data_IF_703283304939
#
_entry.id   IF_703283304939
#
_cell.length_a   1.000
_cell.length_b   1.000
_cell.length_c   1.000
_cell.angle_alpha   90.00
_cell.angle_beta   90.00
_cell.angle_gamma   90.00
#
_symmetry.space_group_name_H-M   'P 1'
#
loop_
_entity.id
_entity.type
_entity.pdbx_description
1 polymer ?
#
# COMPACT_ATOMS: atom_id res chain seq x y z
N UNK A 1 -19.15 6.31 15.05
CA UNK A 1 -19.55 7.52 13.73
C UNK A 1 -19.13 7.38 13.12
N UNK A 2 -19.71 7.21 11.92
CA UNK A 2 -19.22 7.28 10.03
C UNK A 2 -18.48 8.47 10.03
N UNK A 3 -17.68 8.07 9.62
CA UNK A 3 -16.64 9.35 8.97
C UNK A 3 -17.11 9.85 7.58
N UNK A 4 -16.92 11.29 7.37
CA UNK A 4 -17.44 11.77 6.07
C UNK A 4 -16.47 11.44 4.93
N UNK A 5 -17.04 11.04 4.05
CA UNK A 5 -16.56 10.28 2.43
C UNK A 5 -15.17 11.83 2.01
N UNK A 6 -15.62 12.67 1.97
CA UNK A 6 -14.74 13.95 2.16
C UNK A 6 -13.36 13.93 2.83
N UNK A 7 -13.26 13.91 4.27
CA UNK A 7 -12.12 13.08 5.44
C UNK A 7 -11.59 12.04 4.78
N UNK A 8 -12.20 11.21 4.27
CA UNK A 8 -11.42 10.01 4.43
C UNK A 8 -10.69 9.56 3.10
N UNK A 9 -10.91 10.49 2.15
CA UNK A 9 -9.91 11.03 1.44
C UNK A 9 -9.06 11.90 1.42
N UNK A 10 -9.23 13.03 2.43
CA UNK A 10 -7.85 14.02 2.86
C UNK A 10 -6.91 12.94 3.48
N UNK A 11 -7.72 11.78 4.52
CA UNK A 11 -6.78 10.97 5.17
C UNK A 11 -5.59 9.50 4.73
N UNK A 12 -6.27 9.32 3.23
CA UNK A 12 -5.59 8.27 2.38
C UNK A 12 -4.37 9.15 1.35
N UNK A 13 -4.38 10.71 1.61
CA UNK A 13 -3.46 10.85 0.46
C UNK A 13 -3.27 10.15 -0.82
N UNK A 14 -2.22 10.93 -1.77
CA UNK A 14 -2.19 10.18 -3.07
C UNK A 14 -1.96 9.16 -3.14
N UNK A 15 -0.75 8.62 -2.38
CA UNK A 15 -0.83 6.55 -2.38
C UNK A 15 -1.38 6.28 -2.33
N UNK A 16 -2.84 6.16 -1.31
CA UNK A 16 -3.64 5.15 -0.67
C UNK A 16 -4.65 4.97 -1.75
N UNK A 17 -5.22 6.26 -2.47
CA UNK A 17 -6.16 5.99 -3.18
C UNK A 17 -5.43 5.35 -4.18
N UNK A 18 -4.35 5.60 -5.06
CA UNK A 18 -3.78 4.59 -5.76
C UNK A 18 -3.32 3.30 -5.54
N UNK A 19 -3.56 2.70 -4.25
CA UNK A 19 -3.04 1.32 -3.67
C UNK A 19 -3.94 0.90 -3.92
N UNK A 20 -5.42 1.59 -3.10
CA UNK A 20 -6.76 1.02 -3.39
C UNK A 20 -7.19 0.27 -4.56
N UNK A 21 -7.05 1.36 -5.85
CA UNK A 21 -7.71 0.95 -6.87
C UNK A 21 -6.37 0.00 -7.69
N UNK A 22 -5.20 -0.22 -7.27
CA UNK A 22 -4.24 -1.01 -7.96
C UNK A 22 -4.79 -2.74 -7.24
N UNK A 23 -5.00 -2.71 -5.63
CA UNK A 23 -5.26 -4.01 -4.70
C UNK A 23 -6.80 -4.34 -5.56
N UNK A 24 -8.08 -3.09 -5.87
CA UNK A 24 -9.17 -3.49 -6.27
C UNK A 24 -9.29 -4.21 -7.47
N UNK A 25 -8.37 -5.45 -7.76
CA UNK A 25 -8.58 -5.88 -9.65
C UNK A 25 -8.69 -7.84 -9.43
N UNK A 26 -9.31 -8.26 -10.16
CA UNK A 26 -8.98 -9.62 -10.44
C UNK A 26 -7.35 -9.98 -11.06
N UNK A 27 -7.24 -9.28 -11.38
CA UNK A 27 -6.02 -9.46 -12.77
C UNK A 27 -4.71 -10.19 -11.81
N UNK A 28 -3.89 -11.23 -12.62
CA UNK A 28 -2.87 -11.74 -11.83
C UNK A 28 -1.56 -10.83 -11.52
N UNK A 29 -1.94 -9.83 -11.56
CA UNK A 29 -0.55 -8.81 -11.75
C UNK A 29 -0.91 -7.70 -11.39
N UNK A 30 -0.30 -6.23 -10.75
CA UNK A 30 -0.82 -5.26 -10.19
C UNK A 30 -0.69 -4.30 -11.69
N UNK A 31 -1.60 -3.33 -11.73
CA UNK A 31 -1.74 -2.77 -13.33
C UNK A 31 0.03 -1.58 -13.09
N UNK A 32 0.52 -1.97 -14.43
CA UNK A 32 1.66 -1.30 -14.28
C UNK A 32 1.76 -0.06 -14.38
N UNK A 33 0.98 0.91 -14.99
CA UNK A 33 0.30 1.97 -15.12
C UNK A 33 0.10 2.71 -13.40
N UNK A 34 -0.43 1.89 -12.22
CA UNK A 34 -0.79 2.20 -11.00
C UNK A 34 0.53 2.21 -10.78
N UNK A 35 1.34 1.25 -10.69
CA UNK A 35 2.34 0.89 -10.10
C UNK A 35 3.36 1.72 -10.50
N UNK A 36 3.65 2.35 -11.58
CA UNK A 36 4.42 3.37 -11.76
C UNK A 36 3.61 4.75 -11.05
N UNK A 37 2.66 4.62 -11.01
CA UNK A 37 2.32 5.94 -10.35
C UNK A 37 2.65 6.38 -8.65
N UNK A 38 2.22 4.82 -8.16
CA UNK A 38 2.51 4.89 -6.54
C UNK A 38 4.24 4.96 -6.51
N UNK A 39 5.00 4.20 -7.34
CA UNK A 39 6.58 4.72 -7.34
C UNK A 39 6.96 6.06 -7.28
N UNK A 40 6.00 6.83 -8.04
CA UNK A 40 6.20 7.72 -8.66
C UNK A 40 5.85 9.19 -7.23
N UNK A 41 4.74 8.53 -6.85
CA UNK A 41 4.81 9.35 -5.67
C UNK A 41 5.33 8.98 -4.47
N UNK A 42 5.72 8.24 -3.82
CA UNK A 42 6.23 7.61 -2.56
C UNK A 42 7.55 8.11 -3.02
N UNK A 43 8.45 7.59 -4.04
CA UNK A 43 9.82 8.61 -3.99
C UNK A 43 10.50 9.83 -4.12
N UNK A 44 9.18 10.97 -3.96
CA UNK A 44 9.36 12.15 -3.81
C UNK A 44 8.72 12.62 -2.57
N UNK A 45 8.27 11.60 -1.77
CA UNK A 45 7.82 12.17 -0.56
C UNK A 45 7.96 10.95 0.52
N UNK A 46 8.28 11.63 2.02
CA UNK A 46 8.95 10.30 3.10
C UNK A 46 7.55 10.02 3.61
N UNK A 47 6.14 11.47 3.53
CA UNK A 47 4.89 11.36 3.81
C UNK A 47 4.02 10.36 3.40
N UNK A 48 4.33 10.70 2.32
CA UNK A 48 3.30 9.25 1.09
C UNK A 48 4.17 7.98 1.39
N UNK A 49 5.55 7.60 1.20
CA UNK A 49 6.19 6.21 1.61
C UNK A 49 5.74 6.05 2.74
N UNK A 50 5.58 6.67 3.85
CA UNK A 50 4.94 6.36 5.59
C UNK A 50 3.60 5.96 5.16
N UNK A 51 2.38 6.54 4.79
CA UNK A 51 0.95 6.41 4.26
C UNK A 51 1.04 5.31 3.38
N UNK A 52 1.70 5.13 2.62
CA UNK A 52 1.97 3.49 1.86
C UNK A 52 2.03 2.80 2.12
N UNK A 53 3.17 2.81 3.37
CA UNK A 53 3.83 1.52 4.14
C UNK A 53 2.38 1.01 5.52
N UNK A 54 1.24 1.52 5.48
CA UNK A 54 0.55 2.24 6.83
C UNK A 54 -0.98 1.31 5.82
N UNK A 55 -1.09 1.40 4.77
CA UNK A 55 -2.15 0.99 3.96
C UNK A 55 -2.11 -0.42 3.60
N UNK A 56 -0.64 -0.21 2.97
CA UNK A 56 -0.47 -1.80 2.58
C UNK A 56 -0.63 -3.04 3.64
N UNK A 57 0.34 -2.36 5.25
CA UNK A 57 -0.05 -4.03 6.34
C UNK A 57 -1.45 -3.52 6.73
N UNK A 58 -2.62 -2.29 6.35
CA UNK A 58 -3.97 -2.57 6.48
C UNK A 58 -4.70 -3.38 5.25
N UNK A 59 -4.30 -3.38 4.37
CA UNK A 59 -4.67 -4.26 3.48
C UNK A 59 -4.29 -5.73 3.52
N UNK A 60 -3.42 -5.30 4.19
CA UNK A 60 -2.67 -7.14 4.69
C UNK A 60 -3.99 -7.81 5.56
N UNK A 61 -4.02 -7.05 6.38
CA UNK A 61 -4.96 -7.99 7.32
C UNK A 61 -6.45 -8.09 6.82
N UNK A 62 -6.66 -8.05 5.42
CA UNK A 62 -8.09 -8.24 5.41
C UNK A 62 -8.37 -9.79 4.72
N UNK A 63 -9.99 -10.21 4.82
CA UNK A 63 -9.59 -11.90 5.06
C UNK A 63 -10.37 -11.60 2.98
N UNK A 64 -9.52 -11.49 2.28
CA UNK A 64 -9.30 -11.40 1.00
C UNK A 64 -8.13 -11.49 0.14
N UNK A 65 -7.77 -12.96 -0.46
CA UNK A 65 -6.48 -13.09 -0.47
C UNK A 65 -6.10 -12.61 -1.79
N UNK A 66 -6.92 -11.88 -2.74
CA UNK A 66 -6.45 -11.82 -4.37
C UNK A 66 -5.89 -10.11 -3.59
N UNK A 67 -6.80 -9.53 -2.54
CA UNK A 67 -6.47 -8.22 -2.40
C UNK A 67 -5.00 -8.38 -2.00
N UNK A 68 -4.54 -9.39 -1.07
CA UNK A 68 -2.97 -9.45 0.12
C UNK A 68 -2.21 -9.48 -0.82
N UNK A 69 -2.60 -10.63 -2.13
CA UNK A 69 -1.80 -10.97 -3.19
C UNK A 69 -1.44 -9.74 -3.79
N UNK A 70 -2.43 -9.08 -4.52
CA UNK A 70 -1.94 -7.71 -5.40
C UNK A 70 -1.19 -6.86 -4.13
N UNK A 71 -1.51 -6.52 -2.76
CA UNK A 71 -0.95 -5.64 -1.97
C UNK A 71 0.78 -6.35 -1.86
N UNK A 72 1.02 -7.91 -1.39
CA UNK A 72 2.59 -8.11 -1.31
C UNK A 72 2.81 -8.26 -2.84
N UNK A 73 2.56 -8.40 -3.57
CA UNK A 73 3.61 -7.72 -5.24
C UNK A 73 4.16 -6.18 -4.77
N UNK A 74 3.27 -5.03 -4.24
CA UNK A 74 3.48 -3.74 -4.17
C UNK A 74 4.62 -3.72 -2.88
N UNK A 75 3.95 -4.48 -2.07
CA UNK A 75 5.29 -4.55 -0.71
C UNK A 75 6.77 -4.77 -1.73
N UNK A 76 6.77 -5.83 -2.30
CA UNK A 76 8.04 -6.00 -3.02
C UNK A 76 8.60 -5.22 -3.88
N UNK A 77 7.98 -4.62 -4.58
CA UNK A 77 7.90 -3.71 -5.13
C UNK A 77 8.90 -2.73 -4.43
N UNK A 78 8.66 -1.74 -3.82
CA UNK A 78 8.41 -0.82 -2.83
C UNK A 78 10.33 -0.90 -1.69
N UNK A 79 10.24 -2.38 -1.24
CA UNK A 79 11.07 -3.06 -0.16
C UNK A 79 12.25 -3.25 -0.80
N UNK A 80 12.50 -3.03 -2.63
CA UNK A 80 13.48 -3.56 -2.71
C UNK A 80 14.19 -1.89 -3.51
N UNK A 81 13.26 -0.83 -3.25
CA UNK A 81 13.76 0.47 -3.89
C UNK A 81 13.66 0.83 -2.64
N UNK A 82 13.45 1.38 -1.73
CA UNK A 82 13.04 2.20 -0.75
C UNK A 82 14.01 1.32 0.63
N UNK A 83 14.87 1.91 1.51
CA UNK A 83 15.59 1.61 2.78
C UNK A 83 14.40 2.06 3.54
N UNK A 84 13.89 3.29 3.41
CA UNK A 84 12.60 3.78 4.91
C UNK A 84 11.50 2.59 4.35
N UNK A 85 10.96 2.52 3.83
CA UNK A 85 9.81 1.89 3.14
C UNK A 85 10.73 -0.27 4.04
N UNK A 86 12.01 -0.35 4.29
CA UNK A 86 12.02 -1.51 4.57
C UNK A 86 12.30 -1.61 6.24
N UNK A 87 12.64 0.03 6.52
CA UNK A 87 12.72 -0.20 8.40
C UNK A 87 11.29 -0.22 8.54
N UNK A 88 10.41 0.66 7.83
CA UNK A 88 8.76 0.36 8.32
C UNK A 88 8.04 -0.59 8.64
N UNK A 89 8.53 -1.22 7.38
CA UNK A 89 7.94 -2.97 7.03
C UNK A 89 8.33 -3.81 7.88
N UNK A 90 9.51 -4.03 8.59
CA UNK A 90 10.25 -4.68 9.52
C UNK A 90 9.75 -4.36 10.73
N UNK A 91 9.28 -2.68 11.20
CA UNK A 91 9.15 -2.97 12.29
C UNK A 91 7.53 -3.67 12.47
N UNK A 92 6.67 -4.29 11.66
CA UNK A 92 5.87 -4.97 11.69
C UNK A 92 5.97 -6.43 10.82
N UNK A 93 6.79 -6.81 10.80
CA UNK A 93 7.36 -7.86 10.21
C UNK A 93 6.30 -9.16 10.66
N UNK A 94 6.75 -9.50 12.45
CA UNK A 94 5.83 -10.24 12.99
C UNK A 94 4.37 -10.74 12.21
N UNK A 95 3.44 -9.07 12.34
CA UNK A 95 2.70 -9.31 11.65
C UNK A 95 2.29 -9.90 10.54
N UNK A 96 3.72 -9.15 9.48
CA UNK A 96 2.93 -9.80 8.24
C UNK A 96 3.23 -11.22 7.89
N UNK A 97 3.69 -11.45 8.59
CA UNK A 97 4.52 -13.03 8.61
C UNK A 97 3.28 -13.97 9.25
N UNK A 98 2.18 -13.79 10.25
CA UNK A 98 1.07 -14.19 10.77
C UNK A 98 0.02 -14.16 9.87
N UNK A 99 -0.09 -13.78 9.05
CA UNK A 99 -1.66 -13.58 7.95
C UNK A 99 -1.90 -14.49 7.34
#
# INVERSE_FOLDING_TARGET
MAMPVGMEMEERGKVGALIEKATNSTAAEVDPRLLKAIKSVVRFSDSELRLAAHTLMDLMKRDHSQVRYLTLLIIDELFMRSKLFRTLLVENLDQLLAL
#
